data_IF_322808231369
#
_entry.id   IF_322808231369
#
_cell.length_a   1.000
_cell.length_b   1.000
_cell.length_c   1.000
_cell.angle_alpha   90.00
_cell.angle_beta   90.00
_cell.angle_gamma   90.00
#
_symmetry.space_group_name_H-M   'P 1'
#
loop_
_entity.id
_entity.type
_entity.pdbx_description
1 polymer ?
#
# COMPACT_ATOMS: atom_id res chain seq x y z
N UNK A 1 23.47 8.40 10.11
CA UNK A 1 22.30 9.09 9.91
C UNK A 1 21.09 8.80 10.84
N UNK A 2 20.82 9.44 11.36
CA UNK A 2 19.56 9.48 12.38
C UNK A 2 18.48 9.90 11.86
N UNK A 3 17.09 8.81 11.48
CA UNK A 3 16.37 9.05 10.76
C UNK A 3 15.69 7.85 10.65
N UNK A 4 16.81 6.61 10.68
CA UNK A 4 16.68 5.66 9.51
C UNK A 4 16.15 4.22 10.93
N UNK A 5 16.39 4.42 11.91
CA UNK A 5 15.81 3.45 12.75
C UNK A 5 14.06 2.60 13.18
N UNK A 6 14.61 1.74 13.05
CA UNK A 6 12.77 1.17 12.90
C UNK A 6 12.22 1.34 14.37
N UNK A 7 11.32 1.51 14.52
CA UNK A 7 10.32 1.87 15.26
C UNK A 7 9.77 0.51 15.43
N UNK A 8 10.07 -0.38 16.22
CA UNK A 8 9.90 -2.35 16.27
C UNK A 8 8.53 -2.18 17.31
N UNK A 9 8.30 -1.47 18.22
CA UNK A 9 7.47 -1.58 18.98
C UNK A 9 6.18 -0.75 18.54
N UNK A 10 5.96 0.36 17.18
CA UNK A 10 5.18 0.28 16.45
C UNK A 10 4.98 -0.87 15.56
N UNK A 11 5.90 -1.13 15.07
CA UNK A 11 5.70 -2.14 14.23
C UNK A 11 4.55 -3.23 14.87
N UNK A 12 5.54 -4.04 16.00
CA UNK A 12 4.65 -5.19 16.32
C UNK A 12 3.07 -4.68 16.59
N UNK A 13 3.10 -3.83 17.47
CA UNK A 13 1.25 -3.17 17.56
C UNK A 13 0.75 -3.44 16.34
N UNK A 14 1.19 -2.74 15.02
CA UNK A 14 0.14 -2.66 13.76
C UNK A 14 0.84 -4.14 13.21
N UNK A 15 1.19 -5.10 13.39
CA UNK A 15 1.19 -6.11 13.20
C UNK A 15 0.47 -7.19 13.52
N UNK A 16 -0.25 -6.73 14.77
CA UNK A 16 -1.26 -7.44 15.68
C UNK A 16 -1.94 -6.94 15.25
N UNK A 17 -2.72 -5.47 15.09
CA UNK A 17 -3.73 -4.86 14.59
C UNK A 17 -4.07 -5.72 13.27
N UNK A 18 -3.50 -5.71 12.51
CA UNK A 18 -3.12 -6.19 10.69
C UNK A 18 -3.59 -7.74 10.54
N UNK A 19 -3.39 -8.24 11.64
CA UNK A 19 -3.19 -9.89 11.86
C UNK A 19 -4.61 -10.15 11.97
N UNK A 20 -5.85 -9.71 12.98
CA UNK A 20 -6.64 -9.39 13.03
C UNK A 20 -7.66 -9.33 12.36
N UNK A 21 -7.10 -8.75 11.19
CA UNK A 21 -8.21 -8.26 10.13
C UNK A 21 -8.90 -9.60 8.98
N UNK A 22 -10.18 -9.93 8.61
CA UNK A 22 -10.64 -10.80 7.92
C UNK A 22 -9.50 -10.87 6.91
N UNK A 23 -9.65 -9.76 6.17
CA UNK A 23 -8.83 -9.79 4.59
C UNK A 23 -7.23 -10.23 4.85
N UNK A 24 -6.44 -10.28 5.98
CA UNK A 24 -5.29 -10.77 6.43
C UNK A 24 -5.12 -11.99 6.65
N UNK A 25 -4.67 -12.61 5.66
CA UNK A 25 -4.16 -14.43 5.32
C UNK A 25 -3.02 -14.61 6.75
N UNK A 26 -2.05 -13.89 6.80
CA UNK A 26 -0.33 -13.80 7.96
C UNK A 26 0.05 -12.23 7.82
N UNK A 27 0.73 -12.62 8.86
CA UNK A 27 1.41 -11.65 9.00
C UNK A 27 3.05 -11.93 9.48
N UNK A 28 4.12 -11.60 9.02
CA UNK A 28 5.53 -11.48 9.54
C UNK A 28 5.93 -10.63 9.80
N UNK A 29 6.68 -10.43 10.80
CA UNK A 29 6.70 -9.58 11.44
C UNK A 29 8.71 -9.68 11.45
N UNK A 30 9.46 -8.67 10.91
CA UNK A 30 10.80 -8.61 10.35
C UNK A 30 11.52 -10.01 9.55
N UNK A 31 10.68 -10.00 8.64
CA UNK A 31 11.07 -11.46 7.97
C UNK A 31 12.48 -11.42 7.32
N UNK A 32 13.36 -12.40 7.38
CA UNK A 32 15.14 -12.33 6.90
C UNK A 32 15.08 -11.70 5.46
N UNK A 33 13.92 -11.74 5.03
CA UNK A 33 14.60 -11.03 3.40
C UNK A 33 13.79 -9.50 3.72
N UNK A 34 13.14 -8.85 4.99
CA UNK A 34 12.94 -7.56 5.00
C UNK A 34 12.95 -7.19 6.12
N UNK A 35 14.21 -7.09 6.91
CA UNK A 35 13.76 -6.99 8.50
C UNK A 35 13.62 -5.95 8.98
N UNK A 36 13.10 -5.29 8.46
CA UNK A 36 12.85 -3.94 8.43
C UNK A 36 11.47 -3.52 8.20
N UNK A 37 10.79 -4.55 8.27
CA UNK A 37 9.21 -4.76 7.65
C UNK A 37 8.15 -5.75 8.41
N UNK A 38 7.08 -5.09 8.43
CA UNK A 38 5.66 -6.10 8.77
C UNK A 38 5.34 -6.27 7.43
N UNK A 39 4.89 -7.62 6.74
CA UNK A 39 4.97 -7.64 6.15
C UNK A 39 3.54 -8.77 5.75
N UNK A 40 2.23 -8.19 5.78
CA UNK A 40 1.00 -8.66 5.89
C UNK A 40 0.54 -9.65 4.38
N UNK A 41 0.27 -10.76 4.25
CA UNK A 41 0.16 -11.23 3.06
C UNK A 41 -1.51 -11.47 3.28
N UNK A 42 -2.51 -10.82 1.63
CA UNK A 42 -4.06 -10.93 1.59
C UNK A 42 -4.38 -12.48 1.44
N UNK A 43 -6.02 -12.24 2.04
CA UNK A 43 -6.48 -13.23 1.45
C UNK A 43 -6.99 -13.51 -0.25
N UNK A 44 -6.55 -14.95 -0.79
CA UNK A 44 -6.47 -14.25 -1.96
C UNK A 44 -7.83 -15.01 -2.37
N UNK A 45 -8.86 -15.03 -1.69
CA UNK A 45 -10.38 -15.60 -2.20
C UNK A 45 -10.88 -14.00 -2.20
N UNK A 46 -10.50 -13.11 -2.01
CA UNK A 46 -10.68 -11.98 -2.38
C UNK A 46 -10.41 -11.16 -4.12
N UNK A 47 -9.57 -12.05 -4.73
CA UNK A 47 -8.97 -11.56 -5.66
C UNK A 47 -9.20 -12.84 -6.99
N UNK A 48 -9.59 -11.74 -8.38
CA UNK A 48 -9.37 -13.01 -9.48
C UNK A 48 -8.59 -13.81 -9.25
N UNK A 49 -8.79 -15.35 -10.16
CA UNK A 49 -8.14 -16.00 -10.03
C UNK A 49 -6.50 -15.55 -10.95
N UNK A 50 -6.26 -14.58 -11.40
CA UNK A 50 -5.06 -13.94 -12.51
C UNK A 50 -4.20 -13.65 -11.00
N UNK A 51 -4.65 -13.05 -9.94
CA UNK A 51 -3.72 -12.36 -9.29
C UNK A 51 -3.26 -13.60 -8.26
N UNK A 52 -2.07 -13.91 -8.20
CA UNK A 52 -1.32 -15.26 -7.74
C UNK A 52 -1.12 -14.94 -5.95
N UNK A 53 -0.69 -13.38 -5.65
CA UNK A 53 -0.42 -13.32 -4.46
C UNK A 53 -0.46 -11.54 -3.99
N UNK A 54 -0.68 -11.23 -2.65
CA UNK A 54 -0.62 -10.46 -2.57
C UNK A 54 -0.33 -9.65 -1.35
N UNK A 55 0.59 -8.64 -1.16
CA UNK A 55 0.88 -8.21 0.10
C UNK A 55 1.08 -6.75 0.58
N UNK A 56 0.90 -6.64 1.54
CA UNK A 56 1.15 -5.13 2.06
C UNK A 56 2.50 -5.19 2.95
N UNK A 57 3.49 -4.31 2.70
CA UNK A 57 4.43 -4.27 3.73
C UNK A 57 4.81 -2.71 4.50
N UNK A 58 4.22 -2.81 5.79
CA UNK A 58 4.60 -1.46 6.21
C UNK A 58 6.11 -1.18 7.18
N UNK A 59 6.27 -0.12 6.99
CA UNK A 59 7.72 0.42 7.63
C UNK A 59 7.10 1.32 8.34
N UNK A 60 7.92 1.65 9.66
CA UNK A 60 7.85 2.84 10.57
C UNK A 60 9.04 2.61 11.34
N UNK A 61 9.53 4.21 10.48
CA UNK A 61 10.81 4.13 11.46
C UNK A 61 10.49 5.67 12.77
N UNK A 62 11.57 5.76 13.74
CA UNK A 62 11.20 6.53 14.91
C UNK A 62 11.36 7.62 14.72
N UNK A 63 11.58 8.57 13.60
CA UNK A 63 11.28 9.87 13.23
C UNK A 63 10.00 10.12 12.44
N UNK A 64 9.19 9.69 12.77
CA UNK A 64 8.07 9.82 12.25
C UNK A 64 7.33 9.38 11.16
N UNK A 65 8.21 8.80 10.71
CA UNK A 65 8.39 8.31 8.71
C UNK A 65 7.80 7.19 9.19
N UNK A 66 7.36 6.84 7.69
CA UNK A 66 6.82 5.26 7.12
C UNK A 66 7.14 5.33 5.41
N UNK A 67 6.94 3.99 5.40
CA UNK A 67 6.87 3.60 3.75
C UNK A 67 5.93 2.24 3.62
N UNK A 68 4.81 2.44 2.97
CA UNK A 68 3.46 1.57 3.39
C UNK A 68 3.61 0.86 1.53
N UNK A 69 3.96 -0.08 1.57
CA UNK A 69 3.62 -1.09 -0.33
C UNK A 69 2.80 -2.30 -0.09
N UNK A 70 1.65 -1.78 -1.44
CA UNK A 70 0.81 -2.89 -1.33
C UNK A 70 1.34 -3.48 -2.74
N UNK A 71 1.31 -4.71 -2.86
CA UNK A 71 1.81 -5.16 -4.41
C UNK A 71 0.98 -6.52 -4.17
N UNK A 72 0.21 -6.38 -5.55
CA UNK A 72 -0.84 -7.89 -6.37
C UNK A 72 0.39 -8.07 -7.10
N UNK A 73 0.50 -9.36 -7.13
CA UNK A 73 1.46 -10.43 -8.45
C UNK A 73 0.45 -10.94 -9.29
N UNK A 74 0.18 -10.63 -10.44
CA UNK A 74 -0.39 -10.93 -11.35
C UNK A 74 0.09 -11.94 -12.11
N UNK A 75 -0.38 -13.17 -12.92
CA UNK A 75 0.55 -13.75 -13.94
C UNK A 75 0.83 -13.19 -15.21
N UNK A 76 2.16 -12.64 -15.09
CA UNK A 76 3.35 -11.89 -15.80
C UNK A 76 3.03 -10.75 -15.58
N UNK A 77 2.11 -9.81 -14.81
CA UNK A 77 2.52 -8.71 -14.38
C UNK A 77 2.36 -8.39 -13.12
N UNK A 78 2.37 -6.82 -12.31
CA UNK A 78 2.54 -6.69 -11.22
C UNK A 78 2.10 -5.05 -11.31
N UNK A 79 0.62 -5.08 -10.14
CA UNK A 79 0.32 -3.97 -10.22
C UNK A 79 0.49 -3.40 -8.41
N UNK A 80 1.28 -1.86 -8.42
CA UNK A 80 1.31 -1.98 -6.74
C UNK A 80 1.48 -0.31 -6.82
N UNK A 81 0.84 0.03 -5.50
CA UNK A 81 1.19 1.27 -4.96
C UNK A 81 1.88 1.33 -3.44
N UNK A 82 2.02 2.92 -3.41
CA UNK A 82 3.16 3.08 -2.17
C UNK A 82 2.44 4.82 -1.49
N UNK A 83 2.03 4.64 0.13
CA UNK A 83 2.34 5.45 0.99
C UNK A 83 3.20 6.20 1.55
N UNK A 84 4.45 7.15 1.53
CA UNK A 84 5.15 7.68 1.80
C UNK A 84 4.67 8.98 3.04
N UNK A 85 5.52 8.64 3.73
CA UNK A 85 5.71 10.02 4.69
C UNK A 85 7.21 10.24 4.91
N UNK A 86 7.89 11.29 4.45
CA UNK A 86 9.61 10.94 5.08
C UNK A 86 10.03 12.53 4.92
N UNK A 87 10.75 13.22 5.35
CA UNK A 87 11.08 14.52 4.25
C UNK A 87 12.29 14.04 3.21
N UNK A 88 11.87 15.11 2.46
CA UNK A 88 12.63 15.28 1.04
C UNK A 88 12.98 16.56 0.61
N UNK A 89 13.72 17.35 0.36
CA UNK A 89 13.75 19.00 -0.45
C UNK A 89 13.08 18.73 -1.50
N UNK A 90 12.59 17.95 -2.21
CA UNK A 90 11.94 17.86 -3.96
C UNK A 90 10.68 17.54 -3.35
N UNK A 91 10.09 16.77 -2.70
CA UNK A 91 8.30 16.83 -2.78
C UNK A 91 8.05 16.96 -1.40
N UNK A 92 6.51 17.19 -1.22
CA UNK A 92 5.70 17.45 0.04
C UNK A 92 6.03 16.12 0.86
N UNK A 93 5.98 16.32 2.11
CA UNK A 93 6.40 15.08 3.62
C UNK A 93 5.89 13.94 2.94
N UNK A 94 4.11 14.20 2.82
CA UNK A 94 3.35 13.06 2.23
C UNK A 94 3.32 12.95 0.99
N UNK A 95 3.01 11.58 0.48
CA UNK A 95 3.26 11.37 -0.95
C UNK A 95 2.49 9.65 -1.36
N UNK A 96 2.26 9.83 -2.31
CA UNK A 96 1.09 8.74 -2.84
C UNK A 96 2.33 8.71 -4.57
N UNK A 97 2.58 7.20 -4.26
CA UNK A 97 2.77 6.79 -5.81
C UNK A 97 1.98 5.38 -6.42
N UNK A 98 1.67 5.98 -7.24
CA UNK A 98 0.02 5.38 -7.78
C UNK A 98 0.70 3.92 -8.62
N UNK A 99 -0.41 3.05 -8.96
CA UNK A 99 -0.04 2.24 -9.96
C UNK A 99 0.23 2.34 -10.99
N UNK A 100 0.83 1.34 -11.85
CA UNK A 100 1.10 1.49 -13.49
C UNK A 100 0.01 1.74 -13.63
N UNK A 101 0.48 3.11 -14.39
CA UNK A 101 -0.51 3.06 -15.47
C UNK A 101 0.06 3.51 -16.92
N UNK A 102 -0.40 2.68 -18.13
CA UNK A 102 0.25 2.28 -19.16
C UNK A 102 0.13 3.93 -20.38
N UNK A 103 -0.63 4.98 -19.81
CA UNK A 103 -1.20 5.98 -20.27
C UNK A 103 -0.35 7.35 -19.40
N UNK A 104 0.11 7.03 -18.34
CA UNK A 104 1.32 7.69 -17.48
C UNK A 104 2.24 6.89 -17.03
N UNK A 105 3.79 7.08 -17.99
CA UNK A 105 4.73 6.56 -17.44
C UNK A 105 5.74 7.37 -16.45
N UNK A 106 5.61 8.32 -16.30
CA UNK A 106 6.13 8.96 -15.20
C UNK A 106 6.14 8.79 -13.70
N UNK A 107 4.35 7.74 -13.77
CA UNK A 107 4.45 7.47 -12.05
C UNK A 107 4.82 8.71 -11.28
N UNK A 108 4.82 9.50 -11.42
CA UNK A 108 4.90 10.42 -9.91
C UNK A 108 4.60 10.43 -8.69
N UNK A 109 5.12 10.78 -8.34
CA UNK A 109 4.65 10.95 -6.84
C UNK A 109 3.49 11.95 -6.93
N UNK A 110 2.24 11.59 -6.35
CA UNK A 110 1.42 12.83 -6.35
C UNK A 110 1.25 13.01 -4.60
N UNK A 111 1.15 14.60 -4.27
CA UNK A 111 0.93 15.18 -2.83
C UNK A 111 0.04 14.53 -2.19
N UNK A 112 0.39 14.20 -0.95
CA UNK A 112 -0.84 13.34 -0.41
C UNK A 112 -1.04 14.02 1.33
N UNK A 113 -2.21 14.06 1.47
CA UNK A 113 -2.24 14.24 3.33
C UNK A 113 -2.46 12.90 3.90
N UNK A 114 -1.94 12.70 4.97
CA UNK A 114 -2.12 11.64 6.15
C UNK A 114 -2.32 12.03 6.96
N UNK A 115 -3.38 11.43 8.18
CA UNK A 115 -3.41 11.51 9.53
C UNK A 115 -2.38 11.74 10.51
N UNK A 116 -1.89 12.61 11.49
CA UNK A 116 -1.45 12.44 12.53
C UNK A 116 -0.95 10.77 12.93
N UNK A 117 -0.24 10.26 13.31
CA UNK A 117 0.40 9.15 13.99
C UNK A 117 0.48 8.04 12.93
N UNK A 118 2.23 7.76 13.06
CA UNK A 118 2.25 6.82 11.97
C UNK A 118 1.51 5.57 11.81
N UNK A 119 0.33 5.02 13.17
CA UNK A 119 0.09 4.34 12.77
C UNK A 119 -1.68 4.33 12.09
N UNK A 120 -2.14 5.57 11.78
CA UNK A 120 -3.43 6.26 11.65
C UNK A 120 -2.98 5.76 9.82
N UNK A 121 -2.45 6.01 9.49
CA UNK A 121 -2.35 5.42 8.14
C UNK A 121 -2.11 4.17 7.84
N UNK A 122 -2.35 3.21 8.62
CA UNK A 122 -3.49 1.96 8.70
C UNK A 122 -4.29 1.91 8.29
N UNK A 123 -5.27 3.06 8.20
CA UNK A 123 -6.46 2.82 8.10
C UNK A 123 -6.77 3.34 6.80
N UNK A 124 -5.84 4.81 6.23
CA UNK A 124 -5.94 4.99 4.50
C UNK A 124 -5.52 3.64 3.89
N UNK A 125 -4.39 2.94 4.14
CA UNK A 125 -3.97 1.78 3.59
C UNK A 125 -5.48 0.44 3.22
N UNK A 126 -6.10 0.42 3.92
CA UNK A 126 -7.03 -0.55 4.20
C UNK A 126 -8.50 -0.14 3.79
N UNK A 127 -9.27 1.09 3.45
CA UNK A 127 -9.57 1.82 3.09
C UNK A 127 -9.38 1.80 1.09
N UNK A 128 -8.17 2.40 1.41
CA UNK A 128 -7.99 2.20 -0.40
C UNK A 128 -7.42 0.99 -1.03
N UNK A 129 -7.98 -0.23 -0.45
CA UNK A 129 -7.32 -1.65 -0.35
C UNK A 129 -9.02 -1.83 -0.68
N UNK A 130 -9.88 -1.65 0.12
CA UNK A 130 -11.26 -2.30 -0.36
C UNK A 130 -11.93 -1.27 -1.40
N UNK A 131 -11.63 -0.50 -2.15
CA UNK A 131 -12.28 0.15 -3.05
C UNK A 131 -11.36 -0.52 -4.13
N UNK A 132 -10.11 -0.84 -4.42
CA UNK A 132 -9.29 -1.95 -4.96
C UNK A 132 -10.23 -3.18 -4.75
N UNK A 133 -10.68 -3.58 -3.78
CA UNK A 133 -11.66 -5.34 -3.92
C UNK A 133 -12.69 -4.83 -4.35
N UNK A 134 -13.47 -3.87 -4.55
CA UNK A 134 -15.12 -3.73 -5.36
C UNK A 134 -14.52 -3.45 -6.28
N UNK A 135 -13.91 -2.47 -6.86
CA UNK A 135 -13.30 -2.52 -8.17
C UNK A 135 -13.03 -4.04 -9.11
N UNK A 136 -12.02 -4.84 -8.36
CA UNK A 136 -12.09 -5.80 -9.08
C UNK A 136 -13.06 -7.13 -8.94
N UNK A 137 -14.22 -6.77 -8.25
CA UNK A 137 -15.34 -7.43 -7.94
C UNK A 137 -16.32 -6.82 -9.01
N UNK A 138 -16.27 -5.86 -9.56
CA UNK A 138 -17.20 -5.36 -10.10
C UNK A 138 -17.03 -6.31 -11.71
N UNK A 139 -16.11 -6.76 -12.14
CA UNK A 139 -15.84 -7.36 -13.29
C UNK A 139 -14.80 -8.98 -13.06
N UNK A 140 -15.35 -9.78 -12.58
CA UNK A 140 -14.45 -10.84 -11.77
C UNK A 140 -13.97 -11.81 -13.30
N UNK A 141 -14.58 -12.29 -14.01
CA UNK A 141 -14.11 -12.88 -14.85
C UNK A 141 -13.38 -11.89 -16.18
N UNK A 142 -13.33 -10.75 -16.17
CA UNK A 142 -12.52 -10.01 -17.17
C UNK A 142 -11.62 -8.96 -16.10
N UNK A 143 -11.30 -8.68 -15.12
CA UNK A 143 -10.45 -8.35 -14.59
C UNK A 143 -9.61 -7.18 -15.22
N UNK A 144 -9.79 -5.68 -15.38
CA UNK A 144 -8.56 -5.16 -15.64
C UNK A 144 -7.46 -5.24 -15.55
N UNK A 145 -6.39 -5.63 -16.56
CA UNK A 145 -4.70 -6.14 -16.44
C UNK A 145 -4.16 -4.67 -15.79
N UNK A 146 -3.20 -5.05 -15.07
CA UNK A 146 -2.01 -3.88 -14.72
C UNK A 146 -1.81 -2.67 -15.72
N UNK A 147 -1.33 -3.79 -16.75
CA UNK A 147 -1.32 -2.96 -18.52
C UNK A 147 -2.58 -2.69 -18.88
N UNK A 148 -3.90 -2.25 -18.30
CA UNK A 148 -4.63 -1.70 -18.96
C UNK A 148 -5.46 -0.17 -18.17
N UNK A 149 -4.67 -0.58 -17.01
CA UNK A 149 -5.32 -0.02 -15.72
C UNK A 149 -5.18 1.33 -15.95
N UNK A 150 -6.02 2.66 -16.13
CA UNK A 150 -5.82 3.74 -16.14
C UNK A 150 -5.69 4.78 -14.38
N UNK A 151 -4.82 5.11 -14.22
CA UNK A 151 -5.15 5.83 -12.93
C UNK A 151 -5.70 7.37 -13.30
N UNK A 152 -6.96 7.33 -12.18
CA UNK A 152 -7.48 8.60 -12.53
C UNK A 152 -7.30 8.74 -10.86
N UNK A 153 -7.05 10.17 -10.34
CA UNK A 153 -6.47 10.45 -9.23
C UNK A 153 -7.94 11.55 -8.74
N UNK A 154 -8.84 11.78 -9.38
CA UNK A 154 -10.25 12.38 -9.45
C UNK A 154 -11.60 11.34 -9.42
N UNK A 155 -11.28 10.26 -9.73
CA UNK A 155 -12.62 9.18 -9.14
C UNK A 155 -13.23 9.09 -7.94
N UNK A 156 -12.41 9.70 -6.73
CA UNK A 156 -13.10 9.55 -5.56
C UNK A 156 -12.39 8.72 -4.97
N UNK A 157 -12.12 7.45 -5.66
CA UNK A 157 -11.28 6.34 -4.49
C UNK A 157 -9.97 6.51 -3.44
N UNK A 158 -9.41 7.77 -3.80
CA UNK A 158 -8.30 8.35 -3.29
C UNK A 158 -8.47 9.29 -2.27
N UNK A 159 -9.35 9.09 -1.75
CA UNK A 159 -9.70 10.39 -0.50
C UNK A 159 -8.25 11.03 0.27
N UNK A 160 -7.33 10.28 -0.14
CA UNK A 160 -6.23 11.14 0.43
C UNK A 160 -5.30 11.32 -0.13
N UNK A 161 -5.21 12.29 -1.73
CA UNK A 161 -4.82 12.98 -2.67
C UNK A 161 -4.89 14.16 -2.36
N UNK A 162 -4.26 15.23 -2.01
CA UNK A 162 -4.27 16.39 -2.22
C UNK A 162 -5.13 17.25 -3.07
N UNK A 163 -5.59 18.23 -2.68
CA UNK A 163 -6.75 19.19 -3.59
C UNK A 163 -5.85 20.07 -4.69
#
# INVERSE_FOLDING_TARGET
MPGNDVNEELSRLVARRVAGLSMVRGVRTFPPAKPDRVVARLEREHYPPVVEDVTVDFRFARADEFNVVYVEHWSGETWSCRWDRHENPHSDRDHFHPPPDPNNASRDALAAVYPDGQSAVVGVVFDALRERYTALWENPDEPTYPSEYGFDPGDGDWPFLGD
#
